data_IF_132632981953
#
_entry.id   IF_132632981953
#
_cell.length_a   1.000
_cell.length_b   1.000
_cell.length_c   1.000
_cell.angle_alpha   90.00
_cell.angle_beta   90.00
_cell.angle_gamma   90.00
#
_symmetry.space_group_name_H-M   'P 1'
#
loop_
_entity.id
_entity.type
_entity.pdbx_description
1 polymer ?
#
# COMPACT_ATOMS: atom_id res chain seq x y z
N UNK A 1 5.90 5.94 -8.56
CA UNK A 1 5.91 4.48 -8.50
C UNK A 1 5.64 3.48 -6.94
N UNK A 2 5.05 3.06 -6.63
CA UNK A 2 5.10 2.51 -4.93
C UNK A 2 6.10 1.16 -5.21
N UNK A 3 6.37 0.73 -3.56
CA UNK A 3 6.77 -0.77 -3.63
C UNK A 3 5.76 -1.72 -4.02
N UNK A 4 4.72 -1.68 -3.64
CA UNK A 4 3.31 -2.46 -3.44
C UNK A 4 3.28 -3.22 -4.62
N UNK A 5 3.79 -2.29 -5.91
CA UNK A 5 3.96 -2.97 -7.46
C UNK A 5 4.45 -3.73 -8.01
N UNK A 6 5.87 -3.51 -7.29
CA UNK A 6 6.60 -4.48 -7.50
C UNK A 6 6.28 -6.22 -6.77
N UNK A 7 5.47 -6.51 -6.01
CA UNK A 7 5.22 -7.91 -4.86
C UNK A 7 4.70 -8.67 -5.85
N UNK A 8 4.49 -9.91 -6.14
CA UNK A 8 3.95 -10.79 -6.70
C UNK A 8 2.63 -11.50 -5.90
N UNK A 9 1.64 -11.28 -5.49
CA UNK A 9 0.68 -10.58 -6.60
C UNK A 9 0.70 -9.00 -6.28
N UNK A 10 0.99 -7.85 -7.29
CA UNK A 10 1.11 -6.70 -7.25
C UNK A 10 -0.58 -6.33 -6.73
N UNK A 11 0.18 -5.25 -5.88
CA UNK A 11 -0.92 -4.37 -5.42
C UNK A 11 -1.69 -2.55 -5.75
N UNK A 12 -2.00 -2.14 -5.89
CA UNK A 12 -2.22 -0.75 -6.44
C UNK A 12 -1.45 -0.12 -5.15
N UNK A 13 -0.85 1.10 -5.60
CA UNK A 13 -0.79 1.78 -4.57
C UNK A 13 -1.72 3.08 -3.64
N UNK A 14 -1.62 3.24 -2.32
CA UNK A 14 -2.32 3.92 -1.94
C UNK A 14 -2.35 5.42 -2.65
N UNK A 15 -3.69 5.94 -2.28
CA UNK A 15 -3.97 7.27 -2.56
C UNK A 15 -2.96 7.89 -1.73
N UNK A 16 -2.33 9.19 -2.57
CA UNK A 16 -0.70 9.64 -1.90
C UNK A 16 -0.56 10.41 -0.62
N UNK A 17 -2.23 10.91 -0.17
CA UNK A 17 -2.42 11.71 1.16
C UNK A 17 -2.95 10.57 2.11
N UNK A 18 -3.34 9.14 1.63
CA UNK A 18 -3.58 8.08 2.58
C UNK A 18 -2.48 7.62 3.66
N UNK A 19 -2.65 7.85 4.56
CA UNK A 19 -1.70 7.19 5.77
C UNK A 19 -1.41 6.70 6.51
N UNK A 20 -3.25 6.22 6.46
CA UNK A 20 -3.71 5.13 7.99
C UNK A 20 -3.58 3.73 7.64
N UNK A 21 -2.69 3.36 8.30
CA UNK A 21 -1.94 2.43 8.44
C UNK A 21 -3.11 1.05 9.14
N UNK A 22 -3.49 -0.18 7.89
CA UNK A 22 -4.66 -1.04 8.56
C UNK A 22 -3.20 -2.04 8.57
N UNK A 23 -2.49 -2.43 8.51
CA UNK A 23 -1.47 -3.23 8.23
C UNK A 23 -0.17 -3.29 8.51
N UNK A 24 0.73 -3.67 8.94
CA UNK A 24 2.22 -3.43 8.50
C UNK A 24 3.21 -5.14 8.56
N UNK A 25 3.44 -4.94 7.70
CA UNK A 25 4.52 -6.00 7.25
C UNK A 25 5.98 -5.82 6.72
N UNK A 26 6.88 -7.05 6.25
CA UNK A 26 8.20 -6.60 6.25
C UNK A 26 8.08 -5.82 5.00
N UNK A 27 7.33 -6.07 4.12
CA UNK A 27 7.09 -5.36 2.85
C UNK A 27 7.17 -3.70 3.27
N UNK A 28 5.94 -3.54 4.25
CA UNK A 28 5.74 -1.74 4.25
C UNK A 28 4.70 -2.01 4.79
N UNK A 29 4.02 -0.36 4.97
CA UNK A 29 2.90 -0.25 5.60
C UNK A 29 1.72 -0.72 4.95
N UNK A 30 0.85 -1.16 5.18
CA UNK A 30 -0.70 -1.42 3.99
C UNK A 30 -2.08 -0.54 4.31
N UNK A 31 -2.76 -0.29 3.40
CA UNK A 31 -4.23 0.31 3.56
C UNK A 31 -5.34 -0.17 2.91
N UNK A 32 -6.32 0.10 2.93
CA UNK A 32 -7.26 -0.30 2.29
C UNK A 32 -7.94 0.66 1.42
N UNK A 33 -8.63 0.60 0.37
CA UNK A 33 -8.94 1.72 -0.77
C UNK A 33 -9.88 0.79 -1.47
N UNK A 34 -11.15 0.83 -1.66
CA UNK A 34 -12.12 0.72 -2.91
C UNK A 34 -12.05 -0.86 -2.60
N UNK A 35 -12.23 -1.36 -1.49
CA UNK A 35 -12.21 -2.61 -0.88
C UNK A 35 -11.05 -3.54 -1.19
N UNK A 36 -9.80 -3.08 -1.25
CA UNK A 36 -8.69 -3.88 -1.84
C UNK A 36 -7.56 -3.16 -0.93
N UNK A 37 -6.73 -4.28 -0.92
CA UNK A 37 -5.37 -3.34 -0.26
C UNK A 37 -4.44 -2.71 -0.80
N UNK A 38 -3.89 -1.50 -0.73
CA UNK A 38 -2.74 -0.78 -1.38
C UNK A 38 -1.84 -0.51 -0.45
N UNK A 39 -0.34 -0.06 -1.32
CA UNK A 39 0.57 0.11 -0.51
C UNK A 39 0.49 1.69 -0.11
N UNK A 40 0.94 1.94 1.55
CA UNK A 40 1.21 3.44 1.40
C UNK A 40 2.66 3.66 0.79
N UNK A 41 2.60 4.59 0.31
CA UNK A 41 2.92 5.70 -0.37
C UNK A 41 4.54 6.20 0.86
N UNK A 42 5.01 6.58 1.33
CA UNK A 42 5.82 6.23 2.36
C UNK A 42 7.13 7.97 1.21
N UNK A 43 7.06 9.13 1.99
CA UNK A 43 8.42 9.93 1.37
C UNK A 43 8.83 10.39 2.43
#
# INVERSE_FOLDING_TARGET
ECWSLKLQPAYPCCYMRNKEVVSIDSNGKWSTEHGTWCGIIEE
#
